data_IF_527651511392
#
_entry.id   IF_527651511392
#
_cell.length_a   1.000
_cell.length_b   1.000
_cell.length_c   1.000
_cell.angle_alpha   90.00
_cell.angle_beta   90.00
_cell.angle_gamma   90.00
#
_symmetry.space_group_name_H-M   'P 1'
#
loop_
_entity.id
_entity.type
_entity.pdbx_description
1 polymer ?
#
# COMPACT_ATOMS: atom_id res chain seq x y z
N UNK A 1 -11.35 -15.52 -17.16
CA UNK A 1 -11.25 -15.36 -18.42
C UNK A 1 -10.27 -15.93 -18.76
N UNK A 2 -9.71 -16.13 -19.81
CA UNK A 2 -8.65 -17.19 -20.17
C UNK A 2 -7.54 -16.37 -19.81
N UNK A 3 -6.01 -17.04 -19.37
CA UNK A 3 -4.94 -16.20 -19.25
C UNK A 3 -4.52 -16.34 -20.54
N UNK A 4 -4.77 -16.02 -21.97
CA UNK A 4 -4.45 -16.02 -23.20
C UNK A 4 -4.11 -14.42 -23.58
N UNK A 5 -3.95 -13.36 -22.72
CA UNK A 5 -3.43 -12.15 -23.19
C UNK A 5 -1.63 -12.52 -23.02
N UNK A 6 -1.05 -12.22 -24.60
CA UNK A 6 0.17 -12.49 -25.29
C UNK A 6 1.42 -12.10 -25.05
N UNK A 7 2.18 -13.12 -25.08
CA UNK A 7 3.63 -13.13 -24.99
C UNK A 7 3.92 -11.58 -26.05
N UNK A 8 2.72 -10.71 -26.72
CA UNK A 8 3.51 -9.66 -27.35
C UNK A 8 3.32 -8.36 -26.03
N UNK A 9 2.79 -8.44 -25.27
CA UNK A 9 2.84 -7.44 -24.15
C UNK A 9 3.97 -7.21 -23.07
N UNK A 10 4.37 -8.43 -22.79
CA UNK A 10 5.78 -8.37 -22.49
C UNK A 10 6.92 -7.66 -22.54
N UNK A 11 7.59 -7.34 -21.58
CA UNK A 11 8.85 -6.29 -22.44
C UNK A 11 9.90 -7.56 -23.20
N UNK A 12 10.75 -6.82 -23.96
CA UNK A 12 11.91 -7.61 -23.85
C UNK A 12 13.10 -8.33 -22.88
N UNK A 13 12.87 -8.12 -21.79
CA UNK A 13 13.78 -8.03 -20.71
C UNK A 13 13.10 -9.08 -19.91
N UNK A 14 11.55 -8.94 -19.67
CA UNK A 14 11.06 -10.25 -19.13
C UNK A 14 10.83 -11.34 -19.83
N UNK A 15 11.03 -11.55 -21.55
CA UNK A 15 11.18 -12.82 -21.99
C UNK A 15 12.71 -12.83 -21.98
N UNK A 16 13.68 -12.33 -21.65
CA UNK A 16 14.90 -13.00 -21.79
C UNK A 16 15.24 -13.64 -20.14
N UNK A 17 16.16 -14.28 -20.09
CA UNK A 17 16.98 -14.95 -19.31
C UNK A 17 17.71 -13.83 -18.55
N UNK A 18 17.45 -13.33 -17.20
CA UNK A 18 18.27 -12.68 -16.29
C UNK A 18 19.62 -12.79 -16.69
N UNK A 19 20.36 -14.25 -17.15
CA UNK A 19 21.77 -13.98 -17.55
C UNK A 19 22.00 -13.67 -18.27
N UNK A 20 21.55 -13.93 -19.68
CA UNK A 20 21.40 -13.15 -20.86
C UNK A 20 21.63 -11.87 -21.19
N UNK A 21 21.29 -10.62 -20.24
CA UNK A 21 21.30 -9.15 -19.89
C UNK A 21 22.62 -9.05 -19.25
N UNK A 22 22.92 -8.25 -20.00
CA UNK A 22 24.05 -7.50 -19.01
C UNK A 22 23.60 -6.97 -18.01
N UNK A 23 24.05 -6.58 -16.67
CA UNK A 23 24.17 -6.31 -15.59
C UNK A 23 23.53 -4.65 -15.47
N UNK A 24 24.45 -4.07 -15.78
CA UNK A 24 23.93 -2.71 -16.28
C UNK A 24 22.93 -2.16 -17.20
N UNK A 25 22.14 -3.51 -17.50
CA UNK A 25 21.12 -3.15 -18.35
C UNK A 25 19.91 -4.06 -17.72
N UNK A 26 20.02 -4.48 -16.86
CA UNK A 26 19.08 -4.51 -15.61
C UNK A 26 18.23 -3.69 -15.19
N UNK A 27 16.82 -3.62 -15.27
CA UNK A 27 15.45 -2.65 -15.60
C UNK A 27 14.58 -3.68 -14.18
N UNK A 28 14.71 -3.15 -13.11
CA UNK A 28 13.58 -3.58 -12.05
C UNK A 28 12.93 -2.59 -11.88
N UNK A 29 12.76 -1.82 -12.55
CA UNK A 29 11.41 -0.57 -12.41
C UNK A 29 10.84 -1.42 -14.08
N UNK A 30 11.16 -2.66 -14.43
CA UNK A 30 10.28 -2.76 -15.29
C UNK A 30 8.75 -3.54 -15.06
N UNK A 31 7.73 -2.89 -15.32
CA UNK A 31 6.17 -3.55 -14.37
C UNK A 31 5.82 -4.69 -14.73
N UNK A 32 6.52 -5.50 -15.99
CA UNK A 32 6.40 -6.76 -16.62
C UNK A 32 6.94 -7.98 -16.01
N UNK A 33 7.65 -7.35 -15.34
CA UNK A 33 8.55 -8.48 -14.38
C UNK A 33 7.29 -9.29 -13.21
N UNK A 34 7.00 -7.94 -12.93
CA UNK A 34 6.14 -7.99 -11.71
C UNK A 34 4.51 -8.92 -12.14
N UNK A 35 4.18 -8.21 -13.29
CA UNK A 35 2.94 -8.78 -13.87
C UNK A 35 3.08 -10.59 -13.78
N UNK A 36 3.83 -10.72 -14.91
CA UNK A 36 4.25 -11.79 -15.03
C UNK A 36 5.09 -13.06 -13.91
N UNK A 37 5.39 -12.26 -12.21
CA UNK A 37 5.76 -13.33 -11.44
C UNK A 37 7.28 -13.46 -11.78
N UNK A 38 7.77 -12.59 -12.66
CA UNK A 38 9.14 -12.68 -13.34
C UNK A 38 10.64 -12.20 -12.21
N UNK A 39 10.27 -11.12 -11.72
CA UNK A 39 11.25 -10.60 -10.94
C UNK A 39 12.23 -10.93 -9.78
N UNK A 40 11.68 -11.72 -8.88
CA UNK A 40 12.59 -13.33 -8.45
C UNK A 40 13.77 -13.24 -8.90
N UNK A 41 14.06 -13.95 -10.14
CA UNK A 41 15.19 -14.34 -10.97
C UNK A 41 16.25 -12.94 -10.99
N UNK A 42 15.69 -12.11 -11.48
CA UNK A 42 16.40 -10.42 -12.00
C UNK A 42 16.68 -10.03 -10.44
N UNK A 43 16.31 -10.22 -8.96
CA UNK A 43 16.88 -9.91 -8.11
C UNK A 43 17.78 -10.57 -7.62
N UNK A 44 17.46 -12.12 -7.58
CA UNK A 44 18.30 -13.03 -7.48
C UNK A 44 19.89 -12.60 -8.10
N UNK A 45 19.54 -12.50 -9.57
CA UNK A 45 21.13 -12.04 -9.88
C UNK A 45 21.69 -10.75 -9.28
N UNK A 46 21.00 -10.00 -9.48
CA UNK A 46 21.12 -8.42 -8.93
C UNK A 46 21.95 -8.86 -6.95
N UNK A 47 21.36 -10.02 -6.60
CA UNK A 47 21.68 -9.93 -4.69
C UNK A 47 23.23 -10.74 -5.03
N UNK A 48 23.45 -11.41 -6.33
CA UNK A 48 25.16 -12.32 -6.17
C UNK A 48 25.89 -11.66 -6.76
N UNK A 49 25.71 -10.77 -7.59
CA UNK A 49 26.59 -10.27 -8.50
C UNK A 49 26.44 -8.60 -8.50
N UNK A 50 25.48 -7.76 -8.36
CA UNK A 50 25.99 -6.12 -8.24
C UNK A 50 24.49 -5.89 -7.49
N UNK A 51 24.88 -6.00 -5.85
CA UNK A 51 23.67 -6.22 -4.71
C UNK A 51 23.36 -4.51 -4.78
N UNK A 52 24.25 -3.74 -4.81
CA UNK A 52 24.01 -2.04 -5.10
C UNK A 52 24.06 -1.55 -6.63
N UNK A 53 23.19 -1.72 -7.23
CA UNK A 53 22.84 -1.92 -8.52
C UNK A 53 22.72 -0.48 -8.97
N UNK A 54 23.19 -0.01 -9.54
CA UNK A 54 22.70 1.06 -10.40
C UNK A 54 22.56 1.09 -11.93
N UNK A 55 21.24 1.83 -11.98
CA UNK A 55 20.57 2.00 -13.54
C UNK A 55 20.75 3.11 -14.19
N UNK A 56 21.22 3.68 -14.92
CA UNK A 56 21.66 5.05 -15.63
C UNK A 56 20.05 5.35 -16.21
N UNK A 57 19.81 4.48 -16.93
CA UNK A 57 18.52 5.04 -18.01
C UNK A 57 17.13 4.23 -18.19
N UNK A 58 16.13 4.75 -17.53
CA UNK A 58 14.69 4.22 -16.82
C UNK A 58 13.78 5.01 -17.35
N UNK A 59 12.50 4.54 -17.31
CA UNK A 59 11.31 5.57 -17.49
C UNK A 59 11.24 6.44 -16.21
N UNK A 60 11.94 6.07 -15.37
CA UNK A 60 11.86 6.84 -14.04
C UNK A 60 13.17 8.38 -13.43
N UNK A 61 14.04 8.04 -14.74
CA UNK A 61 15.67 8.46 -14.76
C UNK A 61 16.50 7.43 -13.88
N UNK A 62 17.77 7.78 -13.56
CA UNK A 62 18.50 7.14 -12.93
C UNK A 62 18.50 6.62 -11.11
N UNK A 63 18.53 5.39 -11.27
CA UNK A 63 18.50 5.00 -9.75
C UNK A 63 19.40 4.23 -9.40
N UNK A 64 18.76 3.63 -7.75
CA UNK A 64 20.13 2.58 -7.19
C UNK A 64 18.86 1.56 -6.62
N UNK A 65 18.97 0.19 -6.82
CA UNK A 65 18.37 -0.68 -6.32
C UNK A 65 19.60 -1.36 -5.01
N UNK A 66 18.82 -1.06 -3.93
CA UNK A 66 19.32 -2.08 -2.77
C UNK A 66 18.68 -3.32 -2.97
N UNK A 67 19.68 -4.19 -3.11
CA UNK A 67 18.71 -5.23 -2.83
C UNK A 67 18.94 -6.56 -1.74
N UNK A 68 20.37 -6.51 -1.04
CA UNK A 68 20.11 -7.33 0.35
C UNK A 68 19.81 -7.01 1.33
N UNK A 69 18.78 -7.48 1.95
CA UNK A 69 18.23 -7.62 4.01
C UNK A 69 19.03 -6.27 4.50
N UNK A 70 20.48 -6.94 4.61
CA UNK A 70 21.46 -6.14 5.74
C UNK A 70 21.72 -4.44 5.18
N UNK A 71 21.84 -4.51 3.81
CA UNK A 71 21.81 -3.15 2.78
C UNK A 71 20.41 -2.14 2.92
N UNK A 72 19.70 -3.25 2.88
CA UNK A 72 18.01 -2.20 3.18
C UNK A 72 18.31 -2.26 4.30
N UNK A 73 18.37 -2.73 5.72
CA UNK A 73 17.87 -2.74 7.09
C UNK A 73 19.24 -0.93 7.22
N UNK A 74 20.85 -1.34 6.57
CA UNK A 74 21.21 0.03 6.60
C UNK A 74 21.05 1.39 6.58
N UNK A 75 20.33 1.37 5.12
CA UNK A 75 19.95 2.35 4.57
C UNK A 75 18.57 2.76 5.34
N UNK A 76 17.63 1.86 5.85
CA UNK A 76 16.45 2.10 6.82
C UNK A 76 16.89 2.88 7.62
N UNK A 77 18.08 2.55 8.57
CA UNK A 77 17.68 2.68 9.62
C UNK A 77 18.76 4.07 9.96
N UNK A 78 19.62 4.78 9.06
CA UNK A 78 20.15 5.99 8.53
C UNK A 78 19.62 7.22 7.78
N UNK A 79 18.50 7.71 8.54
CA UNK A 79 17.90 8.56 8.08
C UNK A 79 18.75 9.86 7.77
N UNK A 80 19.31 9.95 8.89
CA UNK A 80 20.67 11.03 8.71
C UNK A 80 21.86 10.92 7.62
N UNK A 81 21.57 9.98 6.79
CA UNK A 81 22.93 9.98 5.70
C UNK A 81 21.39 9.84 4.54
N UNK A 82 20.52 9.01 4.67
CA UNK A 82 19.55 8.62 3.84
C UNK A 82 17.99 9.58 3.39
N UNK A 83 18.02 10.36 2.97
CA UNK A 83 16.62 10.88 3.01
C UNK A 83 14.97 10.35 2.44
N UNK A 84 14.33 10.92 2.90
CA UNK A 84 12.99 10.10 2.18
C UNK A 84 12.43 11.26 1.28
N UNK A 85 12.90 12.42 2.02
CA UNK A 85 12.61 13.73 0.87
C UNK A 85 13.32 13.75 -0.73
N UNK A 86 12.85 14.30 -1.81
CA UNK A 86 11.32 14.29 -1.37
C UNK A 86 10.11 13.32 -2.41
N UNK A 87 11.21 12.27 -2.51
CA UNK A 87 9.62 10.95 -2.60
C UNK A 87 10.42 9.64 -2.28
N UNK A 88 9.08 8.68 -1.87
CA UNK A 88 9.68 7.46 -1.53
C UNK A 88 9.79 6.82 -2.80
N UNK A 89 9.07 7.11 -4.00
CA UNK A 89 9.04 6.03 -4.68
C UNK A 89 9.63 7.25 -5.77
N UNK A 90 10.18 6.02 -7.30
CA UNK A 90 11.79 5.87 -7.98
C UNK A 90 10.47 6.82 -8.86
N UNK A 91 11.90 7.82 -9.71
CA UNK A 91 11.01 9.17 -10.80
C UNK A 91 10.51 10.02 -9.98
N UNK A 92 10.52 11.52 -10.56
CA UNK A 92 10.06 12.52 -10.52
C UNK A 92 8.70 13.15 -10.37
N UNK A 93 8.50 13.86 -8.74
CA UNK A 93 6.59 14.41 -8.38
C UNK A 93 6.17 14.78 -10.18
N UNK A 94 4.70 14.36 -10.02
CA UNK A 94 3.60 15.27 -10.78
C UNK A 94 3.52 16.78 -9.96
N UNK A 95 4.24 17.56 -10.91
CA UNK A 95 4.07 19.16 -10.64
C UNK A 95 2.29 19.81 -10.56
N UNK A 96 1.49 18.83 -11.04
CA UNK A 96 0.12 18.68 -11.29
C UNK A 96 -0.54 18.92 -9.99
N UNK A 97 -0.17 17.36 -8.96
CA UNK A 97 -0.67 17.28 -7.38
C UNK A 97 0.03 17.24 -6.81
N UNK A 98 1.14 18.14 -6.02
CA UNK A 98 2.09 17.93 -5.07
C UNK A 98 2.02 17.43 -3.76
N UNK A 99 1.68 16.20 -3.90
CA UNK A 99 1.82 15.96 -2.04
C UNK A 99 2.51 15.65 -1.70
N UNK A 100 2.66 16.34 -0.14
CA UNK A 100 3.53 15.81 0.59
C UNK A 100 2.72 15.07 1.55
N UNK A 101 3.71 13.97 2.29
CA UNK A 101 3.16 13.20 3.67
C UNK A 101 4.16 13.16 4.47
N UNK A 102 3.69 12.39 6.01
CA UNK A 102 5.55 12.36 6.62
C UNK A 102 6.08 11.32 6.38
N UNK A 103 6.12 10.39 5.99
CA UNK A 103 7.28 9.72 5.16
C UNK A 103 7.41 10.35 4.41
N UNK A 104 7.16 10.57 3.10
CA UNK A 104 7.96 11.68 2.51
C UNK A 104 8.78 13.02 2.86
N UNK A 105 9.16 12.68 4.34
CA UNK A 105 9.75 13.85 4.91
C UNK A 105 10.58 13.49 6.23
N UNK A 106 12.10 14.16 6.18
CA UNK A 106 12.73 14.02 6.96
C UNK A 106 12.56 14.17 8.31
N UNK A 107 13.07 14.03 9.86
CA UNK A 107 13.11 15.05 10.74
C UNK A 107 13.42 15.79 10.52
N UNK A 108 12.69 17.00 11.54
CA UNK A 108 11.25 17.07 12.27
C UNK A 108 9.72 16.58 12.53
N UNK A 109 9.90 16.77 10.82
CA UNK A 109 8.65 16.92 10.29
C UNK A 109 7.33 15.28 10.62
N UNK A 110 8.35 14.75 9.71
CA UNK A 110 7.93 13.24 9.91
C UNK A 110 7.60 12.54 11.43
N UNK A 111 8.68 13.00 12.28
CA UNK A 111 8.42 12.73 13.64
C UNK A 111 7.05 13.21 14.48
N UNK A 112 6.71 14.74 14.18
CA UNK A 112 5.70 15.30 14.53
C UNK A 112 4.78 14.53 14.28
N UNK A 113 4.25 14.59 12.31
CA UNK A 113 2.85 14.18 11.73
C UNK A 113 2.47 12.88 12.18
N UNK A 114 3.65 11.71 12.37
CA UNK A 114 3.42 10.45 12.63
C UNK A 114 3.42 10.09 14.02
N UNK A 115 3.42 10.71 15.19
CA UNK A 115 3.38 11.00 16.37
C UNK A 115 1.67 11.43 16.74
N UNK A 116 1.36 11.79 15.77
CA UNK A 116 -0.12 13.00 16.09
C UNK A 116 -0.86 11.67 15.30
N UNK A 117 -0.65 10.32 14.61
CA UNK A 117 -1.79 9.08 13.97
C UNK A 117 -1.20 7.89 14.73
N UNK A 118 -0.03 7.90 15.32
CA UNK A 118 0.87 6.39 15.53
C UNK A 118 -0.69 5.81 16.65
N UNK A 119 -1.23 6.40 17.13
CA UNK A 119 -1.96 5.80 18.75
C UNK A 119 -3.30 5.17 17.85
N UNK A 120 -3.68 5.73 16.74
CA UNK A 120 -5.22 5.27 16.42
C UNK A 120 -4.79 3.61 16.22
N UNK A 121 -3.53 2.67 16.10
CA UNK A 121 -3.11 1.73 16.03
C UNK A 121 -2.18 0.99 17.00
N UNK A 122 -2.04 1.75 18.03
CA UNK A 122 -1.53 1.23 19.12
C UNK A 122 -2.60 0.09 19.78
N UNK A 123 -1.35 -0.90 20.62
CA UNK A 123 -1.97 -1.99 21.00
C UNK A 123 -3.31 -2.35 21.77
N UNK A 124 -3.43 -0.92 22.72
CA UNK A 124 -4.60 -0.62 23.64
C UNK A 124 -6.00 -0.68 22.71
N UNK A 125 -5.77 0.35 21.33
CA UNK A 125 -6.56 0.54 20.70
C UNK A 125 -7.09 -0.49 19.45
N UNK A 126 -5.90 -1.32 19.04
CA UNK A 126 -6.11 -2.67 18.34
C UNK A 126 -7.30 -3.33 19.14
N UNK A 127 -6.88 -3.46 20.63
CA UNK A 127 -7.67 -4.54 21.56
C UNK A 127 -9.47 -4.13 21.13
N UNK A 128 -9.80 -3.15 21.35
CA UNK A 128 -11.12 -2.42 21.39
C UNK A 128 -11.34 -2.75 19.70
N UNK A 129 -10.68 -2.33 18.95
CA UNK A 129 -11.26 -2.63 17.36
C UNK A 129 -10.91 -4.38 16.93
N UNK A 130 -10.61 -5.30 17.89
CA UNK A 130 -10.54 -6.77 17.13
C UNK A 130 -11.95 -7.02 17.71
N UNK A 131 -12.87 -6.98 18.82
CA UNK A 131 -14.06 -7.21 18.41
C UNK A 131 -15.27 -6.79 17.60
N UNK A 132 -15.05 -5.81 16.75
CA UNK A 132 -15.59 -5.05 15.55
C UNK A 132 -14.87 -5.84 14.01
N UNK A 133 -13.63 -5.95 14.39
CA UNK A 133 -12.86 -6.73 12.97
C UNK A 133 -13.33 -7.94 12.91
N UNK A 134 -13.39 -8.87 14.29
CA UNK A 134 -14.14 -9.99 14.24
C UNK A 134 -15.44 -10.30 13.76
N UNK A 135 -16.52 -9.14 14.20
CA UNK A 135 -17.77 -9.33 13.55
C UNK A 135 -17.75 -9.16 12.37
N UNK A 136 -17.24 -7.99 11.69
CA UNK A 136 -17.10 -7.70 10.38
C UNK A 136 -16.76 -8.91 9.79
N UNK A 137 -15.89 -9.60 9.86
CA UNK A 137 -14.95 -10.45 9.38
C UNK A 137 -16.00 -11.75 9.26
N UNK A 138 -16.96 -11.76 10.56
CA UNK A 138 -17.85 -13.15 10.56
C UNK A 138 -19.01 -12.51 9.57
N UNK A 139 -19.77 -11.49 9.31
CA UNK A 139 -20.43 -11.37 8.92
C UNK A 139 -20.35 -11.43 7.04
N UNK A 140 -18.86 -10.91 6.50
CA UNK A 140 -18.44 -10.75 4.95
C UNK A 140 -18.42 -12.70 5.12
N UNK A 141 -18.13 -13.24 6.06
CA UNK A 141 -18.03 -14.66 5.56
C UNK A 141 -19.26 -15.42 5.47
N UNK A 142 -19.91 -14.91 6.39
CA UNK A 142 -21.08 -15.80 6.59
C UNK A 142 -22.58 -15.36 5.27
N UNK A 143 -21.75 -14.12 4.26
CA UNK A 143 -22.85 -13.96 3.25
C UNK A 143 -22.19 -14.54 2.09
N UNK A 144 -21.29 -15.46 2.00
CA UNK A 144 -20.09 -15.75 0.71
C UNK A 144 -21.14 -16.90 0.33
N UNK A 145 -21.38 -16.72 -1.27
CA UNK A 145 -22.21 -17.57 -1.84
C UNK A 145 -21.41 -19.06 -1.55
N UNK A 146 -22.48 -19.88 -0.76
CA UNK A 146 -22.13 -21.55 -0.77
C UNK A 146 -22.38 -22.04 -2.20
N UNK A 147 -20.88 -23.20 -2.83
CA UNK A 147 -21.64 -23.81 -3.48
C UNK A 147 -21.03 -22.92 -4.99
N UNK A 148 -20.64 -21.61 -5.32
CA UNK A 148 -20.73 -21.07 -6.45
C UNK A 148 -19.01 -20.47 -6.62
N UNK A 149 -18.67 -20.37 -7.54
CA UNK A 149 -17.82 -19.27 -7.31
C UNK A 149 -17.98 -17.88 -7.64
N UNK A 150 -16.76 -17.27 -6.83
CA UNK A 150 -16.56 -15.62 -6.50
C UNK A 150 -15.69 -15.19 -6.44
N UNK A 151 -15.55 -13.81 -6.89
CA UNK A 151 -13.95 -12.73 -6.59
C UNK A 151 -13.68 -12.81 -4.86
N UNK A 152 -13.02 -13.24 -4.42
CA UNK A 152 -12.80 -13.26 -2.97
C UNK A 152 -12.03 -11.99 -2.80
N UNK A 153 -11.38 -11.02 -3.98
CA UNK A 153 -10.84 -10.31 -3.48
C UNK A 153 -11.80 -8.93 -2.99
N UNK A 154 -13.06 -8.92 -4.00
CA UNK A 154 -14.19 -7.92 -3.94
C UNK A 154 -14.98 -8.29 -2.80
N UNK A 155 -15.11 -9.51 -2.83
CA UNK A 155 -16.21 -9.88 -1.46
C UNK A 155 -15.56 -9.95 -0.42
N UNK A 156 -14.46 -10.03 0.00
CA UNK A 156 -13.91 -10.38 1.15
C UNK A 156 -12.77 -9.74 1.59
N UNK A 157 -12.24 -9.06 1.03
CA UNK A 157 -10.47 -8.36 0.94
C UNK A 157 -10.71 -7.25 1.28
N UNK A 158 -11.53 -6.35 0.00
CA UNK A 158 -11.55 -5.09 -0.13
C UNK A 158 -12.85 -4.49 0.97
N UNK A 159 -13.95 -5.49 0.78
CA UNK A 159 -15.07 -5.19 1.53
C UNK A 159 -14.65 -5.28 3.37
N UNK A 160 -13.72 -5.87 3.70
CA UNK A 160 -12.88 -5.78 5.06
C UNK A 160 -12.02 -4.86 5.20
N UNK A 161 -11.40 -4.02 4.36
CA UNK A 161 -10.34 -3.41 4.88
C UNK A 161 -11.01 -1.89 4.38
N UNK A 162 -11.85 -1.95 3.31
CA UNK A 162 -12.53 -0.77 3.47
C UNK A 162 -13.57 -0.47 4.77
N UNK A 163 -14.38 -1.42 5.08
CA UNK A 163 -15.32 -1.29 6.42
C UNK A 163 -14.44 -0.87 7.76
N UNK A 164 -13.23 -1.36 7.85
CA UNK A 164 -12.25 -0.83 8.88
C UNK A 164 -11.90 0.44 8.55
N UNK A 165 -11.82 1.10 7.17
CA UNK A 165 -10.72 2.46 6.90
C UNK A 165 -12.03 3.09 7.76
N UNK A 166 -13.09 3.08 7.32
CA UNK A 166 -14.29 3.81 7.54
C UNK A 166 -14.46 3.88 9.33
N UNK A 167 -14.24 2.80 9.57
CA UNK A 167 -13.83 3.06 11.00
C UNK A 167 -12.88 4.03 11.45
N UNK A 168 -12.05 3.74 11.18
CA UNK A 168 -10.49 3.95 11.66
C UNK A 168 -10.82 5.56 11.18
N UNK A 169 -11.42 6.19 10.13
CA UNK A 169 -11.48 7.52 10.11
C UNK A 169 -12.97 8.05 10.55
N UNK A 170 -13.95 7.24 11.14
CA UNK A 170 -15.38 7.60 11.61
C UNK A 170 -15.91 8.38 10.18
N UNK A 171 -15.69 7.51 9.19
CA UNK A 171 -15.90 7.99 7.61
C UNK A 171 -17.63 7.58 7.53
N UNK A 172 -18.47 8.00 6.79
CA UNK A 172 -19.71 7.68 6.48
C UNK A 172 -20.09 6.56 6.16
N UNK A 173 -20.37 5.51 6.34
CA UNK A 173 -20.38 4.05 6.13
C UNK A 173 -20.91 4.13 4.48
N UNK A 174 -22.06 4.36 4.18
CA UNK A 174 -22.51 4.14 3.19
C UNK A 174 -21.47 4.56 2.03
N UNK A 175 -20.85 5.28 2.40
CA UNK A 175 -19.67 6.02 1.43
C UNK A 175 -18.58 5.12 0.72
N UNK A 176 -18.30 4.06 2.01
CA UNK A 176 -17.12 3.72 2.52
C UNK A 176 -16.37 3.26 1.37
N UNK A 177 -16.96 2.65 0.36
CA UNK A 177 -16.06 2.18 -0.98
C UNK A 177 -15.41 3.69 -2.13
N UNK A 178 -15.80 4.57 -1.48
CA UNK A 178 -15.02 6.09 -2.00
C UNK A 178 -13.55 5.84 -1.40
N UNK A 179 -12.87 5.62 -0.18
CA UNK A 179 -11.96 5.18 0.51
C UNK A 179 -11.30 4.19 -0.40
N UNK A 180 -11.90 2.94 -0.79
CA UNK A 180 -10.70 2.46 -2.21
C UNK A 180 -10.97 2.82 -3.73
N UNK A 181 -11.74 3.66 -3.95
CA UNK A 181 -11.81 4.33 -4.80
C UNK A 181 -10.65 5.12 -5.07
N UNK A 182 -10.54 6.13 -4.30
CA UNK A 182 -9.36 7.11 -3.85
C UNK A 182 -8.15 6.71 -3.77
N UNK A 183 -7.90 5.40 -3.06
CA UNK A 183 -6.82 4.65 -2.98
C UNK A 183 -6.36 4.11 -4.05
N UNK A 184 -7.26 3.80 -5.29
CA UNK A 184 -7.20 3.01 -5.98
C UNK A 184 -6.60 3.94 -7.29
N UNK A 185 -7.03 5.19 -7.14
CA UNK A 185 -6.40 6.45 -8.05
C UNK A 185 -5.10 6.96 -7.70
N UNK A 186 -4.52 7.04 -6.45
CA UNK A 186 -3.43 7.74 -5.89
C UNK A 186 -2.34 6.66 -5.71
N UNK A 187 -2.53 5.02 -6.18
CA UNK A 187 -1.58 4.48 -6.83
C UNK A 187 -1.32 4.35 -8.27
N UNK A 188 -2.67 4.35 -8.80
CA UNK A 188 -3.50 4.34 -10.27
C UNK A 188 -1.83 5.62 -11.12
N UNK A 189 -0.44 5.08 -12.06
CA UNK A 189 0.11 6.25 -12.52
C UNK A 189 0.16 5.89 -14.04
N UNK A 190 0.09 6.52 -14.81
CA UNK A 190 -0.04 5.95 -16.33
C UNK A 190 0.79 5.16 -16.45
N UNK A 191 2.22 5.36 -15.86
CA UNK A 191 3.45 4.47 -16.10
C UNK A 191 3.55 3.09 -15.75
N UNK A 192 2.63 2.77 -14.83
CA UNK A 192 2.30 1.44 -14.18
C UNK A 192 1.34 1.17 -14.57
N UNK A 193 0.02 1.99 -14.94
CA UNK A 193 -1.14 0.51 -15.65
C UNK A 193 -1.25 1.24 -16.92
N UNK A 194 -0.46 1.60 -18.07
CA UNK A 194 -0.37 1.85 -19.04
C UNK A 194 -1.56 2.52 -20.15
N UNK A 195 -1.92 2.19 -21.33
CA UNK A 195 -2.69 3.42 -22.04
C UNK A 195 -4.31 3.02 -21.39
N UNK A 196 -4.56 1.80 -20.72
CA UNK A 196 -5.68 1.79 -20.38
C UNK A 196 -6.18 1.74 -18.60
N UNK A 197 -5.09 2.92 -18.83
CA UNK A 197 -5.35 3.15 -16.99
C UNK A 197 -6.06 3.93 -16.35
N UNK A 198 -5.87 4.72 -15.73
CA UNK A 198 -6.86 5.78 -14.92
C UNK A 198 -6.01 7.27 -15.88
N UNK A 199 -6.62 8.08 -16.22
CA UNK A 199 -6.14 9.02 -16.99
C UNK A 199 -5.55 9.97 -15.80
N UNK A 200 -4.75 11.03 -16.18
CA UNK A 200 -4.34 11.99 -15.17
C UNK A 200 -5.55 12.94 -14.32
N UNK A 201 -6.32 12.94 -15.61
CA UNK A 201 -7.64 14.10 -15.29
C UNK A 201 -8.59 13.16 -14.33
N UNK A 202 -8.59 11.97 -14.55
CA UNK A 202 -9.77 11.36 -13.72
C UNK A 202 -8.72 11.67 -12.56
N UNK A 203 -7.75 10.99 -11.90
CA UNK A 203 -6.25 11.20 -10.80
C UNK A 203 -6.77 12.65 -10.54
N UNK A 204 -6.83 13.99 -10.83
CA UNK A 204 -6.49 14.87 -10.42
C UNK A 204 -8.09 15.59 -9.75
N UNK A 205 -9.07 14.99 -10.62
CA UNK A 205 -10.76 15.03 -10.27
C UNK A 205 -10.88 14.50 -9.22
N UNK A 206 -10.77 12.73 -9.10
CA UNK A 206 -10.79 12.05 -7.87
C UNK A 206 -10.73 12.50 -6.63
N UNK A 207 -9.24 12.85 -6.52
CA UNK A 207 -8.23 13.61 -5.47
C UNK A 207 -8.31 14.67 -4.98
N UNK A 208 -9.34 15.49 -5.57
CA UNK A 208 -10.15 16.55 -5.53
C UNK A 208 -11.41 16.61 -4.73
N UNK A 209 -11.91 15.52 -5.02
CA UNK A 209 -13.15 15.16 -4.36
C UNK A 209 -13.14 14.47 -3.18
N UNK A 210 -12.37 13.93 -2.93
CA UNK A 210 -11.42 13.57 -1.33
C UNK A 210 -10.59 14.52 -0.94
N UNK A 211 -10.42 14.96 -0.74
CA UNK A 211 -9.42 16.48 -0.32
C UNK A 211 -11.14 17.19 0.56
N UNK A 212 -12.10 17.90 -1.28
CA UNK A 212 -13.14 18.37 -0.30
C UNK A 212 -14.32 17.43 0.60
N UNK A 213 -14.02 16.43 0.33
CA UNK A 213 -14.95 15.49 1.34
C UNK A 213 -14.26 15.37 2.80
N UNK A 214 -12.82 15.01 2.89
CA UNK A 214 -12.54 15.04 4.37
C UNK A 214 -12.48 16.93 4.62
N UNK A 215 -12.07 17.63 4.06
CA UNK A 215 -12.26 19.28 4.27
C UNK A 215 -13.63 19.51 5.32
N UNK A 216 -14.77 18.86 4.75
CA UNK A 216 -16.22 19.15 4.86
C UNK A 216 -16.30 18.04 6.04
N UNK A 217 -15.54 17.02 6.45
CA UNK A 217 -15.91 15.84 7.54
C UNK A 217 -14.59 16.87 8.78
N UNK A 218 -13.86 17.68 8.60
CA UNK A 218 -12.92 18.35 9.40
C UNK A 218 -13.67 19.34 10.12
N UNK A 219 -14.45 20.07 9.21
CA UNK A 219 -15.11 21.31 9.38
C UNK A 219 -16.20 20.75 10.60
N UNK A 220 -17.11 19.85 10.15
CA UNK A 220 -18.24 19.26 11.01
C UNK A 220 -17.58 18.64 12.16
N UNK A 221 -15.69 17.99 12.76
CA UNK A 221 -16.03 17.56 13.55
C UNK A 221 -14.95 18.64 14.51
N UNK A 222 -14.60 19.61 14.29
CA UNK A 222 -13.55 21.00 14.79
C UNK A 222 -14.47 21.39 15.66
N UNK A 223 -15.53 21.31 15.82
CA UNK A 223 -16.37 21.92 16.84
C UNK A 223 -17.23 20.55 17.49
N UNK A 224 -16.61 19.32 17.26
CA UNK A 224 -17.54 18.51 17.84
C UNK A 224 -16.75 17.73 19.12
N UNK A 225 -17.01 17.08 20.44
CA UNK A 225 -16.52 16.49 21.39
C UNK A 225 -15.39 15.43 20.75
N UNK A 226 -14.33 15.17 20.90
CA UNK A 226 -13.60 14.74 20.67
C UNK A 226 -13.80 13.05 20.08
N UNK A 227 -13.66 12.34 19.39
CA UNK A 227 -13.98 10.86 19.53
C UNK A 227 -12.50 10.34 19.33
N UNK A 228 -12.70 9.07 19.19
CA UNK A 228 -11.25 8.30 19.07
C UNK A 228 -11.45 7.67 17.44
N UNK A 229 -11.39 8.85 16.64
CA UNK A 229 -11.50 8.39 15.00
C UNK A 229 -9.87 9.08 15.04
N UNK A 230 -9.07 8.73 13.40
CA UNK A 230 -8.36 9.48 12.57
C UNK A 230 -8.19 10.92 12.83
N UNK A 231 -9.78 11.44 12.40
CA UNK A 231 -9.74 13.15 12.17
C UNK A 231 -9.95 13.56 12.89
N UNK A 232 -10.52 13.12 14.11
CA UNK A 232 -10.38 13.55 15.35
C UNK A 232 -9.53 13.73 15.99
N UNK A 233 -8.39 12.84 16.17
CA UNK A 233 -6.67 12.90 16.64
C UNK A 233 -6.14 14.22 15.91
N UNK A 234 -6.17 14.11 14.59
CA UNK A 234 -5.46 15.29 13.77
C UNK A 234 -6.19 16.46 14.79
N UNK A 235 -7.19 17.00 14.90
CA UNK A 235 -8.10 18.01 14.69
C UNK A 235 -7.60 18.65 16.59
N UNK A 236 -7.51 17.45 17.16
CA UNK A 236 -7.38 17.19 18.64
C UNK A 236 -5.71 17.96 18.81
N UNK A 237 -4.62 17.35 18.17
CA UNK A 237 -3.31 17.80 18.40
C UNK A 237 -2.64 18.93 17.50
N UNK A 238 -2.11 19.76 18.78
CA UNK A 238 -1.03 21.54 18.50
C UNK A 238 -0.84 21.39 17.29
N UNK A 239 0.24 20.11 17.23
CA UNK A 239 0.93 20.09 15.70
C UNK A 239 0.34 19.83 14.01
N UNK A 240 -0.89 19.23 14.72
CA UNK A 240 -1.89 19.04 13.46
C UNK A 240 -2.71 19.88 13.20
N UNK A 241 -3.26 20.16 14.17
CA UNK A 241 -5.27 21.15 14.24
C UNK A 241 -5.08 22.16 12.67
N UNK A 242 -3.90 22.62 12.46
CA UNK A 242 -4.15 23.53 11.48
C UNK A 242 -3.57 22.88 9.89
N UNK A 243 -3.32 21.58 9.87
CA UNK A 243 -3.19 20.95 8.75
C UNK A 243 -4.38 20.77 7.90
N UNK A 244 -5.14 21.04 7.84
CA UNK A 244 -6.61 21.53 6.79
C UNK A 244 -6.38 22.90 5.93
N UNK A 245 -5.39 23.62 6.60
CA UNK A 245 -5.18 24.98 6.22
C UNK A 245 -3.78 24.81 4.89
N UNK A 246 -3.29 23.72 5.04
CA UNK A 246 -2.26 23.52 3.92
C UNK A 246 -2.76 22.18 3.14
N UNK A 247 -3.37 22.44 2.03
CA UNK A 247 -4.62 21.32 1.35
C UNK A 247 -3.37 20.16 0.64
N UNK A 248 -2.25 20.96 0.29
CA UNK A 248 -1.32 19.83 -0.01
C UNK A 248 -0.75 18.83 0.83
N UNK A 249 -0.44 19.29 2.12
CA UNK A 249 -0.08 17.92 2.96
C UNK A 249 -1.51 17.67 3.56
N UNK A 250 -2.51 18.31 4.15
CA UNK A 250 -4.09 17.44 4.18
C UNK A 250 -4.00 16.18 3.47
N UNK A 251 -4.03 16.56 2.06
CA UNK A 251 -4.69 15.55 1.52
C UNK A 251 -3.37 14.54 1.51
N UNK A 252 -2.12 14.47 0.91
CA UNK A 252 -0.90 13.69 0.79
C UNK A 252 -1.07 13.04 1.79
N UNK A 253 -1.51 13.57 3.45
CA UNK A 253 -1.82 12.46 4.66
C UNK A 253 -2.39 11.74 4.94
N UNK A 254 -3.95 12.00 4.19
CA UNK A 254 -4.87 11.39 3.80
C UNK A 254 -5.23 10.06 3.31
N UNK A 255 -4.29 10.27 1.70
CA UNK A 255 -4.39 9.37 0.77
C UNK A 255 -3.18 8.72 1.45
N UNK A 256 -1.97 8.43 2.27
CA UNK A 256 -0.75 7.81 2.45
C UNK A 256 -1.93 7.34 3.51
N UNK A 257 -2.54 7.53 4.51
CA UNK A 257 -3.24 6.38 5.61
C UNK A 257 -4.28 5.87 5.21
N UNK A 258 -5.22 6.30 3.62
CA UNK A 258 -5.78 5.78 3.22
C UNK A 258 -5.17 4.37 2.55
N UNK A 259 -4.34 4.52 1.78
CA UNK A 259 -3.22 3.50 0.80
C UNK A 259 -2.62 2.42 1.62
N UNK A 260 -2.02 2.74 2.64
CA UNK A 260 -1.45 2.09 3.42
C UNK A 260 -2.17 1.21 4.96
N UNK A 261 -3.43 1.31 4.27
CA UNK A 261 -4.63 0.52 5.30
C UNK A 261 -5.40 -0.05 4.34
N UNK A 262 -5.52 0.67 3.09
CA UNK A 262 -6.23 -0.32 2.37
C UNK A 262 -5.39 -1.48 1.45
N UNK A 263 -4.44 -1.58 0.55
CA UNK A 263 -3.99 -1.97 -0.17
C UNK A 263 -2.91 -3.41 0.46
N UNK A 264 -2.12 -2.62 1.17
CA UNK A 264 -1.18 -3.56 1.95
C UNK A 264 -1.94 -5.07 2.98
N UNK A 265 -3.30 -4.68 3.11
CA UNK A 265 -3.74 -5.71 3.90
C UNK A 265 -4.80 -6.34 2.96
N UNK A 266 -5.54 -5.39 2.20
CA UNK A 266 -6.24 -6.21 1.39
C UNK A 266 -5.25 -7.19 0.45
N UNK A 267 -4.04 -7.06 -0.13
CA UNK A 267 -3.47 -7.75 -0.63
C UNK A 267 -2.79 -9.12 0.32
N UNK A 268 -2.42 -8.55 1.56
CA UNK A 268 -1.86 -9.91 2.47
C UNK A 268 -2.96 -10.94 2.39
N UNK A 269 -4.28 -10.22 3.04
CA UNK A 269 -5.44 -11.63 2.66
C UNK A 269 -5.81 -12.59 1.88
N UNK A 270 -5.51 -11.78 0.56
CA UNK A 270 -5.79 -12.47 -0.19
C UNK A 270 -4.92 -13.43 -1.14
N UNK A 271 -3.45 -12.60 -0.44
CA UNK A 271 -2.09 -14.10 -1.12
C UNK A 271 -2.16 -14.89 -0.06
N UNK A 272 -2.54 -14.50 1.64
CA UNK A 272 -2.42 -15.46 2.21
C UNK A 272 -3.77 -16.44 2.47
N UNK A 273 -4.35 -16.67 1.50
CA UNK A 273 -5.78 -17.18 0.88
C UNK A 273 -5.07 -18.13 -0.16
N UNK A 274 -4.56 -17.41 -1.17
CA UNK A 274 -4.21 -18.17 -2.23
C UNK A 274 -2.91 -19.07 -1.82
N UNK A 275 -1.82 -18.63 -0.85
CA UNK A 275 -0.92 -19.33 -0.24
C UNK A 275 -1.11 -20.45 0.27
N UNK A 276 -1.85 -20.66 0.65
CA UNK A 276 -2.54 -21.95 1.78
C UNK A 276 -3.36 -22.79 0.70
N UNK A 277 -3.67 -22.20 -0.37
CA UNK A 277 -4.40 -23.32 -1.21
C UNK A 277 -3.40 -23.79 -2.17
N UNK A 278 -2.61 -23.24 -2.30
CA UNK A 278 -1.41 -24.00 -2.92
C UNK A 278 -0.16 -24.78 -2.05
N UNK A 279 -0.35 -24.69 -0.82
CA UNK A 279 0.54 -25.40 -0.21
C UNK A 279 -0.45 -26.36 1.22
N UNK A 280 -1.43 -26.85 0.92
CA UNK A 280 -2.62 -27.50 1.58
C UNK A 280 -2.14 -28.33 3.04
N UNK A 281 -0.55 -28.59 3.15
CA UNK A 281 0.20 -29.61 4.36
C UNK A 281 0.45 -28.22 5.23
N UNK A 282 0.71 -27.21 4.64
CA UNK A 282 0.56 -26.04 5.92
C UNK A 282 -0.79 -25.73 6.15
N UNK A 283 -1.63 -25.49 5.26
CA UNK A 283 -3.34 -25.25 6.03
C UNK A 283 -3.33 -25.98 6.72
N UNK A 284 -3.32 -27.47 6.38
CA UNK A 284 -3.27 -28.50 7.28
C UNK A 284 -3.24 -27.88 8.99
N UNK A 285 -1.88 -28.24 8.81
CA UNK A 285 -0.56 -27.53 10.15
C UNK A 285 -1.82 -26.60 11.07
N UNK A 286 -2.28 -25.43 10.27
CA UNK A 286 -2.74 -24.65 10.97
C UNK A 286 -4.07 -25.16 11.36
N UNK A 287 -4.82 -25.45 10.64
CA UNK A 287 -6.42 -26.08 11.26
C UNK A 287 -6.28 -27.20 12.26
N UNK A 288 -4.79 -27.65 12.63
CA UNK A 288 -4.27 -28.87 13.17
C UNK A 288 -4.00 -27.93 14.61
N UNK A 289 -3.30 -26.84 14.72
CA UNK A 289 -2.92 -26.25 15.63
C UNK A 289 -3.22 -24.82 15.37
N UNK A 290 -4.54 -23.84 15.58
CA UNK A 290 -4.79 -22.93 15.41
C UNK A 290 -3.17 -21.74 16.50
N UNK A 291 -2.41 -22.27 17.49
CA UNK A 291 -1.67 -21.30 17.93
C UNK A 291 -0.64 -20.50 16.99
N UNK A 292 -1.05 -21.34 15.58
CA UNK A 292 0.42 -21.19 14.61
C UNK A 292 -0.24 -19.55 14.28
N UNK A 293 -0.99 -19.18 13.96
CA UNK A 293 -2.24 -18.03 13.45
C UNK A 293 -1.42 -17.06 13.95
N UNK A 294 -0.47 -16.76 14.92
CA UNK A 294 0.05 -15.45 14.70
C UNK A 294 1.36 -15.48 13.67
N UNK A 295 2.32 -16.70 13.65
CA UNK A 295 3.26 -16.89 13.23
C UNK A 295 2.90 -16.70 11.60
N UNK A 296 1.48 -17.36 11.36
CA UNK A 296 1.28 -17.30 9.95
C UNK A 296 1.10 -15.81 9.49
N UNK A 297 0.33 -14.74 10.54
CA UNK A 297 0.50 -13.55 9.44
C UNK A 297 1.88 -13.30 9.40
N UNK A 298 3.06 -13.25 9.95
CA UNK A 298 4.01 -12.30 9.77
C UNK A 298 4.77 -13.11 8.67
N UNK A 299 4.24 -14.40 8.79
CA UNK A 299 4.89 -15.46 7.10
C UNK A 299 4.09 -14.80 6.06
N UNK A 300 2.77 -14.63 5.85
CA UNK A 300 1.67 -14.26 5.01
C UNK A 300 2.63 -12.82 4.09
N UNK A 301 2.85 -11.93 5.59
CA UNK A 301 3.41 -10.27 5.17
C UNK A 301 4.84 -10.63 4.29
N UNK A 302 5.77 -11.35 5.17
CA UNK A 302 6.72 -11.84 4.61
C UNK A 302 7.08 -12.47 2.98
N UNK A 303 6.00 -13.50 3.01
CA UNK A 303 6.02 -13.91 1.67
C UNK A 303 5.23 -13.44 0.96
N UNK A 304 3.94 -12.41 0.72
CA UNK A 304 3.03 -12.16 -0.55
C UNK A 304 3.91 -10.48 -0.54
N UNK A 305 4.81 -10.38 0.53
CA UNK A 305 5.17 -8.91 0.02
C UNK A 305 4.40 -7.84 -0.30
N UNK A 306 3.33 -7.38 0.31
CA UNK A 306 2.56 -6.17 -0.11
C UNK A 306 2.88 -5.14 -0.52
N UNK A 307 3.66 -4.98 -0.22
CA UNK A 307 5.11 -3.52 -0.20
C UNK A 307 6.51 -3.81 -1.13
N UNK A 308 6.58 -4.69 -2.16
CA UNK A 308 7.50 -4.81 -2.42
C UNK A 308 9.22 -3.90 -2.86
N UNK A 309 8.69 -2.96 -2.94
CA UNK A 309 9.91 -1.48 -3.15
C UNK A 309 9.33 -0.09 -2.40
N UNK A 310 9.98 0.71 -2.13
CA UNK A 310 9.91 2.01 -1.36
C UNK A 310 11.42 2.70 -2.33
#
# INVERSE_FOLDING_TARGET
MSVQNSASEMSEQARSNPHDIPLAKIDVSDSTLYEYDLHDAFFRRLREEDPVHYLADSPFGPFWSITRFADIQYVDRHHDIFSSEPSILIGDHSEDIPLTNFIQSDPPVHDVQRKAVQNVVAPSNLAELEPIIRSRAAFILDDLPAGETFNWVEKVSVELTTQMLATIFDFPFEERHLLTYWSDLAIATPELTGNDGVTEEERIRGLGECLQKFTTLWNERKNQPPKFDLISMLINNDDTKDMVDTPEVFLGNLILLIVGGNDTTRNSISGGVLALNENPDEYQKLRDNPAVIPNMVSEIVRWQTPLLHM
#
